data_IF_082855310311
#
_entry.id   IF_082855310311
#
_cell.length_a   1.000
_cell.length_b   1.000
_cell.length_c   1.000
_cell.angle_alpha   90.00
_cell.angle_beta   90.00
_cell.angle_gamma   90.00
#
_symmetry.space_group_name_H-M   'P 1'
#
loop_
_entity.id
_entity.type
_entity.pdbx_description
1 polymer ?
#
# COMPACT_ATOMS: atom_id res chain seq x y z
N UNK A 1 0.23 17.54 -0.60
CA UNK A 1 1.25 16.98 -0.13
C UNK A 1 0.96 15.47 0.14
N UNK A 2 1.54 14.87 -1.22
CA UNK A 2 1.25 13.19 -1.07
C UNK A 2 2.74 12.35 -0.19
N UNK A 3 2.00 11.31 0.55
CA UNK A 3 1.95 10.78 1.04
C UNK A 3 2.59 9.34 1.30
N UNK A 4 3.10 8.56 1.60
CA UNK A 4 3.32 7.16 1.33
C UNK A 4 2.57 6.23 2.28
N UNK A 5 1.73 5.46 2.18
CA UNK A 5 1.01 4.94 3.19
C UNK A 5 1.40 3.51 3.16
N UNK A 6 1.60 2.67 4.22
CA UNK A 6 1.67 1.08 4.31
C UNK A 6 0.80 0.59 5.09
N UNK A 7 -0.18 0.02 4.32
CA UNK A 7 -1.15 -0.91 5.87
C UNK A 7 -0.73 -2.34 5.61
N UNK A 8 -0.32 -2.82 6.81
CA UNK A 8 0.42 -3.76 7.38
C UNK A 8 -1.41 -5.07 7.46
N UNK A 9 -0.89 -5.84 6.84
CA UNK A 9 -2.00 -7.26 7.48
C UNK A 9 -1.41 -8.25 8.04
N UNK A 10 -1.79 -9.18 8.57
CA UNK A 10 -1.56 -10.37 9.31
C UNK A 10 -0.82 -11.21 9.16
N UNK A 11 -1.39 -11.71 8.09
CA UNK A 11 -0.80 -13.01 7.39
C UNK A 11 -0.28 -12.93 6.05
N UNK A 12 -0.42 -11.37 5.30
CA UNK A 12 0.38 -11.23 3.94
C UNK A 12 1.38 -10.49 4.03
N UNK A 13 1.28 -9.63 2.81
CA UNK A 13 2.49 -9.05 2.68
C UNK A 13 1.94 -7.28 2.81
N UNK A 14 1.21 -7.20 2.75
CA UNK A 14 0.37 -5.85 2.88
C UNK A 14 -0.01 -5.25 1.84
N UNK A 15 -0.34 -3.44 2.17
CA UNK A 15 -0.71 -2.98 0.76
C UNK A 15 -0.03 -1.35 0.92
N UNK A 16 0.90 -0.89 -0.87
CA UNK A 16 1.20 0.43 -0.45
C UNK A 16 0.68 1.36 -0.89
N UNK A 17 0.39 2.94 -0.50
CA UNK A 17 -0.31 3.38 -1.15
C UNK A 17 -0.60 4.66 -1.19
N UNK A 18 0.05 5.94 -1.95
CA UNK A 18 0.29 7.05 -2.47
C UNK A 18 -0.55 8.07 -2.66
N UNK A 19 -0.86 9.03 -1.53
CA UNK A 19 -2.18 9.32 -1.57
C UNK A 19 -1.84 10.60 -0.48
N UNK A 20 -3.19 11.73 -0.47
CA UNK A 20 -2.51 13.19 -0.17
C UNK A 20 -3.17 12.86 1.81
N UNK A 21 -4.39 11.80 2.13
CA UNK A 21 -4.18 11.20 3.09
C UNK A 21 -4.68 10.32 3.32
N UNK A 22 -4.94 9.31 4.69
CA UNK A 22 -5.27 8.17 4.86
C UNK A 22 -6.67 7.96 4.42
N UNK A 23 -7.23 8.85 4.63
CA UNK A 23 -8.94 8.39 3.98
C UNK A 23 -8.66 8.11 2.69
N UNK A 24 -7.97 9.45 1.66
CA UNK A 24 -7.93 9.05 0.48
C UNK A 24 -6.90 7.26 0.14
N UNK A 25 -6.17 6.94 0.55
CA UNK A 25 -4.96 5.84 0.98
C UNK A 25 -6.07 5.07 0.33
N UNK A 26 -7.46 4.46 2.14
CA UNK A 26 -7.87 3.89 2.26
C UNK A 26 -9.33 3.69 0.63
N UNK A 27 -9.57 4.68 0.39
CA UNK A 27 -10.42 4.74 -0.40
C UNK A 27 -10.17 4.05 -2.26
N UNK A 28 -8.63 4.56 -1.92
CA UNK A 28 -7.92 4.15 -3.33
C UNK A 28 -8.20 2.46 -3.42
N UNK A 29 -7.90 2.26 -2.27
CA UNK A 29 -7.94 0.73 -1.83
C UNK A 29 -8.92 -0.21 -2.01
N UNK A 30 -9.80 0.38 -1.81
CA UNK A 30 -11.00 -0.21 -1.87
C UNK A 30 -11.72 0.00 -3.30
N UNK A 31 -11.59 1.08 -4.32
CA UNK A 31 -11.92 0.80 -5.65
C UNK A 31 -11.18 -0.39 -6.16
N UNK A 32 -9.82 -0.77 -5.76
CA UNK A 32 -9.23 -1.79 -6.66
C UNK A 32 -9.58 -3.53 -5.38
N UNK A 33 -10.44 -3.26 -4.77
CA UNK A 33 -11.55 -4.72 -4.19
C UNK A 33 -10.14 -4.64 -2.87
N UNK A 34 -9.67 -3.76 -2.46
CA UNK A 34 -8.55 -4.22 -1.45
C UNK A 34 -8.96 -3.59 0.17
N UNK A 35 -8.96 -3.88 1.04
CA UNK A 35 -7.86 -5.56 1.87
C UNK A 35 -9.48 -6.52 1.07
N UNK A 36 -8.35 -7.89 0.71
CA UNK A 36 -9.70 -9.12 0.14
C UNK A 36 -10.00 -9.56 1.53
N UNK A 37 -10.72 -10.31 1.00
CA UNK A 37 -12.04 -10.81 2.10
C UNK A 37 -11.50 -11.01 3.40
N UNK A 38 -10.19 -11.87 3.44
CA UNK A 38 -9.74 -12.93 4.85
C UNK A 38 -8.80 -11.85 5.09
N UNK A 39 -8.64 -10.69 4.39
CA UNK A 39 -7.70 -10.00 5.00
C UNK A 39 -7.92 -8.90 5.83
N UNK A 40 -7.23 -8.86 7.09
CA UNK A 40 -7.50 -7.24 7.65
C UNK A 40 -6.22 -6.66 8.18
N UNK A 41 -6.53 -5.08 7.84
CA UNK A 41 -5.43 -4.64 8.61
C UNK A 41 -5.16 -4.17 9.81
N UNK A 42 -4.07 -4.47 10.28
CA UNK A 42 -3.73 -4.00 11.54
C UNK A 42 -2.71 -2.85 12.03
N UNK A 43 -2.42 -2.48 11.20
CA UNK A 43 -1.69 -0.87 11.25
C UNK A 43 -1.34 -0.43 9.78
N UNK A 44 -1.74 1.34 10.09
CA UNK A 44 -1.44 1.29 8.86
C UNK A 44 -0.16 2.70 9.55
N UNK A 45 1.04 2.87 8.37
CA UNK A 45 2.17 3.25 8.66
C UNK A 45 1.87 4.71 7.77
N UNK A 46 2.03 5.30 8.09
CA UNK A 46 2.13 7.29 7.24
C UNK A 46 3.69 7.63 7.10
N UNK A 47 3.95 7.97 5.89
CA UNK A 47 5.49 8.11 5.21
C UNK A 47 6.28 7.02 5.80
N UNK A 48 5.78 6.36 5.08
CA UNK A 48 6.64 4.48 4.77
C UNK A 48 8.07 4.87 4.37
N UNK A 49 8.92 4.50 5.02
CA UNK A 49 10.19 3.94 4.70
C UNK A 49 10.40 3.07 3.55
N UNK A 50 10.33 3.20 2.64
CA UNK A 50 10.52 1.85 1.51
C UNK A 50 11.72 1.01 2.12
N UNK A 51 12.65 1.22 2.40
CA UNK A 51 13.83 0.58 3.22
C UNK A 51 13.26 -0.28 4.60
N UNK A 52 12.67 -0.04 4.87
CA UNK A 52 11.89 -0.95 5.50
C UNK A 52 11.31 -1.92 5.19
N UNK A 53 11.02 -1.73 4.36
CA UNK A 53 9.88 -2.83 3.48
C UNK A 53 10.77 -4.25 2.64
N UNK A 54 9.71 -4.90 2.84
CA UNK A 54 10.49 -6.64 2.13
C UNK A 54 10.59 -6.10 1.24
N UNK A 55 12.36 -6.59 0.86
CA UNK A 55 13.25 -6.05 -0.20
C UNK A 55 13.51 -7.40 -1.30
N UNK A 56 12.64 -8.63 -0.66
CA UNK A 56 12.59 -9.67 -1.80
C UNK A 56 11.29 -9.81 -2.55
N UNK A 57 10.48 -9.55 -1.69
CA UNK A 57 8.59 -9.84 -2.03
C UNK A 57 8.28 -8.69 -2.13
N UNK A 58 8.58 -7.52 -1.40
CA UNK A 58 7.28 -6.05 -1.71
C UNK A 58 8.46 -5.54 -2.92
N UNK A 59 9.77 -4.55 -2.46
CA UNK A 59 10.18 -3.97 -3.19
C UNK A 59 10.31 -3.98 -5.01
N UNK A 60 10.65 -5.92 -5.04
CA UNK A 60 10.92 -5.87 -6.60
C UNK A 60 9.53 -5.90 -7.52
N UNK A 61 8.32 -5.73 -6.97
CA UNK A 61 6.91 -6.17 -6.94
C UNK A 61 6.04 -4.95 -6.83
N UNK A 62 6.79 -3.68 -6.53
CA UNK A 62 6.35 -2.38 -6.37
C UNK A 62 6.25 -2.23 -7.71
N UNK A 63 4.97 -0.73 -7.84
CA UNK A 63 5.25 0.13 -8.99
C UNK A 63 5.40 1.32 -8.25
N UNK A 64 5.38 2.24 -8.86
CA UNK A 64 5.90 3.57 -8.62
C UNK A 64 5.11 4.20 -6.99
N UNK A 65 6.22 4.77 -6.54
CA UNK A 65 5.45 5.24 -5.08
C UNK A 65 4.97 6.75 -5.14
N UNK A 66 6.07 6.95 -6.27
CA UNK A 66 5.79 8.15 -5.94
C UNK A 66 4.44 9.32 -6.66
N UNK A 67 3.78 8.41 -7.24
CA UNK A 67 2.44 9.30 -7.60
C UNK A 67 1.23 8.60 -6.87
N UNK A 68 0.37 9.51 -7.01
CA UNK A 68 -0.90 8.96 -6.65
C UNK A 68 -1.12 7.27 -7.18
N UNK A 69 -1.87 6.94 -6.27
CA UNK A 69 -2.28 5.35 -5.97
C UNK A 69 -1.78 4.44 -5.62
N UNK A 70 -2.44 3.09 -5.86
CA UNK A 70 -2.03 1.85 -5.18
C UNK A 70 -0.54 1.78 -5.45
N UNK A 71 0.54 1.38 -4.89
CA UNK A 71 1.48 0.77 -5.96
C UNK A 71 2.06 -0.81 -5.13
N UNK A 72 1.90 -1.10 -4.53
CA UNK A 72 1.67 -2.85 -3.87
C UNK A 72 0.71 -2.96 -3.36
N UNK A 73 -0.09 -3.96 -3.86
CA UNK A 73 0.41 -5.30 -5.25
C UNK A 73 0.32 -4.32 -6.34
N UNK A 74 1.31 -4.44 -7.92
CA UNK A 74 1.07 -3.70 -8.36
C UNK A 74 0.21 -4.27 -9.62
N UNK A 75 -0.26 -3.20 -9.81
CA UNK A 75 -1.35 -3.46 -11.26
C UNK A 75 -0.73 -3.12 -12.43
N UNK A 76 -0.21 -3.95 -13.05
CA UNK A 76 0.18 -3.80 -14.70
C UNK A 76 -1.53 -3.73 -15.72
N UNK A 77 -1.52 -2.81 -16.26
CA UNK A 77 -2.65 -3.02 -17.26
C UNK A 77 -1.72 -2.27 -18.36
#
# INVERSE_FOLDING_TARGET
>A
MLKRFWFRTGDTLGYGVTAASQNEAEHLLQTLGYPRKDERVIEIVENIDLQTLDQNHVLPNAGPSVVRGVWFPRHNV
#
